data_IF_014056722046
#
_entry.id   IF_014056722046
#
_cell.length_a   1.000
_cell.length_b   1.000
_cell.length_c   1.000
_cell.angle_alpha   90.00
_cell.angle_beta   90.00
_cell.angle_gamma   90.00
#
_symmetry.space_group_name_H-M   'P 1'
#
loop_
_entity.id
_entity.type
_entity.pdbx_description
1 polymer ?
#
# COMPACT_ATOMS: atom_id res chain seq x y z
N UNK A 1 8.17 -12.68 13.73
CA UNK A 1 8.50 -12.11 12.37
C UNK A 1 8.40 -13.10 11.30
N UNK A 2 7.79 -12.17 9.86
CA UNK A 2 7.89 -13.78 8.89
C UNK A 2 8.79 -12.73 7.94
N UNK A 3 9.83 -13.99 6.92
CA UNK A 3 10.29 -13.35 5.50
C UNK A 3 9.45 -14.16 4.51
N UNK A 4 9.14 -13.54 3.63
CA UNK A 4 8.08 -14.09 1.89
C UNK A 4 9.35 -13.04 1.36
N UNK A 5 9.16 -14.16 -0.01
CA UNK A 5 9.48 -13.59 -1.18
C UNK A 5 8.16 -14.13 -2.08
N UNK A 6 8.48 -13.13 -3.11
CA UNK A 6 7.56 -13.36 -4.69
C UNK A 6 8.31 -12.59 -5.60
N UNK A 7 8.29 -13.58 -6.80
CA UNK A 7 8.71 -12.94 -8.50
C UNK A 7 7.44 -12.90 -8.84
N UNK A 8 7.93 -11.39 -9.52
CA UNK A 8 6.91 -11.15 -10.74
C UNK A 8 7.30 -11.22 -11.99
N UNK A 9 6.36 -12.09 -12.73
CA UNK A 9 6.52 -12.15 -14.39
C UNK A 9 6.55 -11.13 -15.21
N UNK A 10 6.00 -9.94 -14.61
CA UNK A 10 6.22 -8.78 -15.36
C UNK A 10 5.65 -7.91 -14.52
N UNK A 11 6.51 -6.69 -15.08
CA UNK A 11 6.96 -5.40 -13.73
C UNK A 11 7.91 -4.92 -12.88
N UNK A 12 7.64 -4.32 -11.78
CA UNK A 12 8.31 -4.11 -10.52
C UNK A 12 7.49 -3.88 -9.23
N UNK A 13 8.23 -4.07 -7.94
CA UNK A 13 7.11 -3.52 -6.65
C UNK A 13 8.74 -2.23 -6.89
N UNK A 14 7.26 -1.22 -6.78
CA UNK A 14 7.50 -0.09 -6.19
C UNK A 14 7.55 0.30 -4.94
N UNK A 15 8.73 0.11 -3.87
CA UNK A 15 8.46 0.69 -2.60
C UNK A 15 7.91 2.16 -2.45
N UNK A 16 7.55 2.80 -1.83
CA UNK A 16 7.28 4.32 -1.36
C UNK A 16 8.53 4.20 -0.22
N UNK A 17 8.89 5.64 -0.26
CA UNK A 17 9.93 6.24 0.84
C UNK A 17 10.02 5.63 1.85
N UNK A 18 10.88 5.05 2.69
CA UNK A 18 11.21 4.36 4.03
C UNK A 18 11.59 5.63 4.76
N UNK A 19 10.60 5.70 5.81
CA UNK A 19 10.64 6.52 6.81
C UNK A 19 10.82 6.08 7.87
N UNK A 20 12.32 6.47 8.96
CA UNK A 20 12.19 5.65 10.04
C UNK A 20 12.78 3.76 10.29
N UNK A 21 13.43 3.88 9.51
CA UNK A 21 13.71 2.43 8.87
C UNK A 21 12.12 1.49 8.49
N UNK A 22 11.33 2.11 8.70
CA UNK A 22 10.31 1.14 8.69
C UNK A 22 9.26 2.13 7.73
N UNK A 23 8.02 1.14 6.76
CA UNK A 23 7.39 2.01 5.33
C UNK A 23 5.43 1.47 6.52
N UNK A 24 5.03 2.30 6.45
CA UNK A 24 3.72 2.37 6.49
C UNK A 24 2.73 2.46 5.37
N UNK A 25 1.97 1.33 5.50
CA UNK A 25 0.83 1.28 4.62
C UNK A 25 -0.49 0.60 5.26
N UNK A 26 -1.41 1.10 3.92
CA UNK A 26 -2.77 0.39 4.39
C UNK A 26 -2.60 -1.01 3.97
N UNK A 27 -4.22 -1.82 4.74
CA UNK A 27 -4.03 -3.26 3.88
C UNK A 27 -4.22 -3.53 2.40
N UNK A 28 -5.02 -2.21 2.10
CA UNK A 28 -5.32 -2.23 0.51
C UNK A 28 -4.00 -2.23 -0.26
N UNK A 29 -2.74 -0.93 0.22
CA UNK A 29 -1.89 -0.72 -0.37
C UNK A 29 -0.63 -2.05 -0.58
N UNK A 30 -0.76 -2.45 0.73
CA UNK A 30 -0.07 -4.13 0.33
C UNK A 30 -0.21 -4.80 -0.35
N UNK A 31 -1.62 -4.93 -0.23
CA UNK A 31 -2.26 -6.38 -1.44
C UNK A 31 -1.88 -5.54 -2.80
N UNK A 32 -1.91 -4.45 -3.14
CA UNK A 32 -1.82 -4.07 -4.59
C UNK A 32 -0.35 -4.03 -5.03
N UNK A 33 0.39 -3.48 -3.73
CA UNK A 33 1.96 -4.03 -4.22
C UNK A 33 2.47 -5.38 -4.47
N UNK A 34 1.70 -6.10 -2.99
CA UNK A 34 2.24 -7.46 -3.71
C UNK A 34 1.43 -8.30 -5.24
N UNK A 35 0.28 -7.80 -5.25
CA UNK A 35 -0.41 -8.04 -6.46
C UNK A 35 0.19 -7.83 -7.75
N UNK A 36 1.24 -6.81 -7.69
CA UNK A 36 2.23 -6.03 -8.69
C UNK A 36 1.66 -5.09 -9.56
N UNK A 37 0.34 -4.72 -9.05
CA UNK A 37 -0.08 -3.73 -9.55
C UNK A 37 0.37 -2.08 -8.79
N UNK A 38 0.67 -1.05 -9.35
CA UNK A 38 1.17 0.24 -9.41
C UNK A 38 0.45 1.12 -8.68
N UNK A 39 0.82 0.89 -7.07
CA UNK A 39 -0.38 1.47 -5.53
C UNK A 39 -0.11 2.73 -5.83
N UNK A 40 0.83 3.40 -7.06
CA UNK A 40 1.11 4.56 -6.77
C UNK A 40 0.01 5.75 -7.84
N UNK A 41 -0.82 5.05 -8.06
CA UNK A 41 -1.49 5.34 -9.39
C UNK A 41 -3.10 5.51 -8.32
N UNK A 42 -2.81 4.41 -7.46
CA UNK A 42 -4.58 4.70 -6.76
C UNK A 42 -4.61 5.85 -5.91
N UNK A 43 -5.76 6.52 -6.20
CA UNK A 43 -6.08 7.77 -5.39
C UNK A 43 -6.62 7.01 -3.63
N UNK A 44 -5.94 7.07 -2.96
CA UNK A 44 -6.77 6.90 -1.52
C UNK A 44 -7.81 7.71 -1.45
N UNK A 45 -9.18 7.53 -1.54
CA UNK A 45 -10.25 7.78 -1.09
C UNK A 45 -10.26 8.66 0.12
N UNK A 46 -10.04 9.73 0.84
CA UNK A 46 -9.85 10.01 2.22
C UNK A 46 -11.63 9.83 2.85
N UNK A 47 -11.41 8.96 4.38
CA UNK A 47 -12.30 8.42 4.69
C UNK A 47 -12.98 9.24 5.34
N UNK A 48 -14.14 9.87 4.29
CA UNK A 48 -15.15 11.15 5.36
C UNK A 48 -15.25 10.93 6.41
N UNK A 49 -14.75 11.60 7.68
CA UNK A 49 -14.85 11.37 8.77
C UNK A 49 -16.38 11.44 9.06
N UNK A 50 -17.65 10.62 9.54
CA UNK A 50 -19.01 10.62 9.69
C UNK A 50 -19.37 12.21 10.49
N UNK A 51 -20.15 13.09 9.74
CA UNK A 51 -21.01 13.84 10.62
C UNK A 51 -21.90 13.65 11.62
N UNK A 52 -21.40 14.04 12.86
CA UNK A 52 -22.00 14.10 14.07
C UNK A 52 -23.44 15.22 13.48
N UNK A 53 -24.97 14.37 13.13
CA UNK A 53 -25.88 15.38 13.03
C UNK A 53 -26.38 15.31 14.74
N UNK A 54 -26.51 16.18 15.00
CA UNK A 54 -27.37 16.89 16.08
C UNK A 54 -28.32 17.15 16.06
#
# INVERSE_FOLDING_TARGET
>A
MILATKWLEAGKFVWPPIRDGAMQMTREEFSLLVAGIDWTRVKQNPVKRPLKVG
#
